data_IF_045679355221
#
_entry.id   IF_045679355221
#
_cell.length_a   1.000
_cell.length_b   1.000
_cell.length_c   1.000
_cell.angle_alpha   90.00
_cell.angle_beta   90.00
_cell.angle_gamma   90.00
#
_symmetry.space_group_name_H-M   'P 1'
#
loop_
_entity.id
_entity.type
_entity.pdbx_description
1 polymer ?
#
# COMPACT_ATOMS: atom_id res chain seq x y z
N UNK A 1 -12.98 -55.64 -50.30
CA UNK A 1 -12.21 -56.18 -48.53
C UNK A 1 -11.46 -54.65 -48.26
N UNK A 2 -11.83 -54.04 -47.89
CA UNK A 2 -10.81 -53.11 -47.36
C UNK A 2 -11.49 -52.61 -45.45
N UNK A 3 -10.09 -53.04 -44.97
CA UNK A 3 -10.13 -52.91 -43.60
C UNK A 3 -10.06 -51.18 -42.96
N UNK A 4 -10.80 -51.03 -42.30
CA UNK A 4 -11.14 -49.76 -41.61
C UNK A 4 -10.18 -49.79 -39.99
N UNK A 5 -8.82 -49.07 -40.69
CA UNK A 5 -8.67 -48.86 -39.18
C UNK A 5 -8.72 -47.70 -38.35
N UNK A 6 -9.17 -47.91 -36.87
CA UNK A 6 -9.58 -47.13 -36.36
C UNK A 6 -8.86 -46.34 -35.20
N UNK A 7 -8.79 -45.10 -35.64
CA UNK A 7 -7.66 -44.44 -34.98
C UNK A 7 -8.25 -43.86 -33.28
N UNK A 8 -7.46 -44.01 -32.47
CA UNK A 8 -7.94 -43.48 -31.23
C UNK A 8 -7.23 -42.54 -31.00
N UNK A 9 -8.13 -41.23 -30.59
CA UNK A 9 -7.94 -40.21 -30.07
C UNK A 9 -6.89 -40.03 -28.81
N UNK A 10 -5.75 -39.66 -29.19
CA UNK A 10 -4.89 -38.73 -27.82
C UNK A 10 -5.37 -38.10 -27.06
N UNK A 11 -5.76 -38.81 -26.14
CA UNK A 11 -6.27 -37.41 -25.27
C UNK A 11 -4.87 -36.71 -24.57
N UNK A 12 -4.40 -35.47 -24.89
CA UNK A 12 -3.58 -34.42 -24.40
C UNK A 12 -4.22 -33.84 -22.79
N UNK A 13 -3.82 -35.33 -22.15
CA UNK A 13 -3.54 -34.25 -21.24
C UNK A 13 -2.66 -32.99 -20.56
N UNK A 14 -3.35 -31.97 -20.76
CA UNK A 14 -2.68 -30.65 -20.08
C UNK A 14 -1.70 -31.02 -18.91
N UNK A 15 -0.98 -30.96 -19.14
CA UNK A 15 0.38 -30.61 -17.63
C UNK A 15 -0.01 -29.52 -17.31
N UNK A 16 -0.83 -29.04 -16.02
CA UNK A 16 -0.64 -28.25 -15.40
C UNK A 16 0.76 -27.60 -14.72
N UNK A 17 0.85 -26.58 -15.56
CA UNK A 17 2.04 -25.68 -15.75
C UNK A 17 2.65 -25.53 -14.26
N UNK A 18 4.05 -25.72 -13.67
CA UNK A 18 4.28 -25.48 -12.63
C UNK A 18 3.95 -23.95 -12.48
N UNK A 19 3.33 -23.80 -11.44
CA UNK A 19 3.36 -22.15 -11.33
C UNK A 19 4.58 -21.77 -10.91
N UNK A 20 4.59 -20.32 -11.26
CA UNK A 20 6.11 -19.74 -11.14
C UNK A 20 5.99 -19.07 -9.74
N UNK A 21 7.61 -18.78 -9.26
CA UNK A 21 7.58 -18.89 -8.17
C UNK A 21 7.04 -17.34 -7.68
N UNK A 22 6.98 -16.28 -8.67
CA UNK A 22 6.22 -14.99 -8.25
C UNK A 22 5.07 -15.01 -8.53
N UNK A 23 4.11 -15.91 -9.49
CA UNK A 23 2.87 -16.28 -9.22
C UNK A 23 2.60 -17.01 -7.82
N UNK A 24 3.27 -17.82 -7.72
CA UNK A 24 3.25 -18.46 -6.04
C UNK A 24 3.15 -17.69 -5.15
N UNK A 25 4.17 -16.44 -4.95
CA UNK A 25 4.37 -15.72 -3.66
C UNK A 25 3.27 -14.54 -3.73
N UNK A 26 2.47 -14.11 -5.13
CA UNK A 26 1.27 -13.30 -4.95
C UNK A 26 -0.11 -14.15 -4.92
N UNK A 27 -0.45 -15.62 -5.08
CA UNK A 27 -0.99 -16.29 -4.85
C UNK A 27 -1.12 -16.66 -2.91
N UNK A 28 0.00 -16.66 -2.10
CA UNK A 28 0.44 -16.47 -0.94
C UNK A 28 -0.39 -14.93 -0.29
N UNK A 29 -0.11 -13.86 -0.85
CA UNK A 29 -0.03 -12.76 -0.40
C UNK A 29 -1.72 -12.38 -0.56
N UNK A 30 -2.13 -12.88 -1.62
CA UNK A 30 -3.84 -12.55 -2.13
C UNK A 30 -4.99 -13.47 -1.02
N UNK A 31 -4.30 -14.41 -0.24
CA UNK A 31 -4.93 -15.45 0.55
C UNK A 31 -4.42 -15.31 1.86
N UNK A 32 -2.97 -14.41 1.88
CA UNK A 32 -3.16 -14.19 3.34
C UNK A 32 -4.22 -12.66 3.61
N UNK A 33 -4.03 -11.70 2.45
CA UNK A 33 -5.41 -10.48 2.94
C UNK A 33 -6.44 -11.27 3.40
N UNK A 34 -7.15 -12.21 2.30
CA UNK A 34 -8.42 -12.37 2.73
C UNK A 34 -8.71 -13.01 4.07
N UNK A 35 -7.41 -13.50 4.72
CA UNK A 35 -7.88 -14.59 5.72
C UNK A 35 -7.36 -13.49 7.46
N UNK A 36 -6.90 -12.87 7.03
CA UNK A 36 -6.44 -11.19 7.95
C UNK A 36 -7.88 -10.65 7.65
N UNK A 37 -8.37 -10.12 6.91
CA UNK A 37 -9.19 -9.41 6.62
C UNK A 37 -10.66 -10.06 7.31
N UNK A 38 -10.92 -11.13 7.42
CA UNK A 38 -11.73 -12.05 7.50
C UNK A 38 -11.84 -12.38 8.95
N UNK A 39 -10.68 -13.01 9.46
CA UNK A 39 -10.41 -13.36 11.00
C UNK A 39 -9.57 -12.61 11.80
N UNK A 40 -8.96 -11.91 11.50
CA UNK A 40 -8.06 -10.26 11.74
C UNK A 40 -6.46 -11.51 12.14
N UNK A 41 -5.85 -10.79 12.22
CA UNK A 41 -4.11 -11.04 11.89
C UNK A 41 -3.96 -11.87 13.25
N UNK A 42 -4.39 -11.47 14.27
CA UNK A 42 -4.27 -12.60 15.82
C UNK A 42 -4.34 -14.18 15.44
N UNK A 43 -5.91 -14.14 15.34
CA UNK A 43 -6.81 -15.52 14.99
C UNK A 43 -6.41 -16.43 13.16
N UNK A 44 -5.68 -15.64 12.40
CA UNK A 44 -5.76 -16.08 11.51
C UNK A 44 -4.17 -16.83 11.31
N UNK A 45 -4.13 -18.37 10.74
CA UNK A 45 -3.03 -19.39 10.96
C UNK A 45 -2.34 -19.26 9.15
N UNK A 46 -1.33 -19.85 9.17
CA UNK A 46 -0.66 -19.97 8.25
C UNK A 46 -1.25 -21.39 7.55
N UNK A 47 -1.54 -22.20 7.85
CA UNK A 47 -2.49 -23.46 7.00
C UNK A 47 -3.72 -22.85 6.90
N UNK A 48 -4.14 -22.20 7.04
CA UNK A 48 -5.83 -21.26 6.42
C UNK A 48 -5.15 -20.54 5.37
N UNK A 49 -4.10 -19.35 5.23
CA UNK A 49 -3.53 -18.94 4.25
C UNK A 49 -2.76 -20.35 2.91
N UNK A 50 -2.31 -21.42 3.37
CA UNK A 50 -1.95 -22.07 2.50
C UNK A 50 -3.42 -23.05 1.93
N UNK A 51 -4.62 -23.52 2.79
CA UNK A 51 -5.30 -24.12 2.36
C UNK A 51 -6.00 -23.17 1.16
N UNK A 52 -6.12 -22.02 1.68
CA UNK A 52 -6.82 -21.40 0.33
C UNK A 52 -6.08 -20.82 -1.05
N UNK A 53 -4.47 -20.32 -0.64
CA UNK A 53 -4.00 -20.04 -1.93
C UNK A 53 -3.18 -21.37 -2.52
N UNK A 54 -3.22 -22.68 -2.05
CA UNK A 54 -2.81 -24.17 -2.16
C UNK A 54 -1.40 -23.94 -2.32
N UNK A 55 -0.84 -25.36 -2.27
CA UNK A 55 0.66 -25.16 -2.10
C UNK A 55 0.77 -25.83 -0.50
N UNK A 56 2.14 -25.21 -0.01
CA UNK A 56 2.67 -26.17 1.53
C UNK A 56 2.91 -24.95 2.28
N UNK A 57 3.16 -25.64 3.79
CA UNK A 57 3.41 -24.67 4.91
C UNK A 57 5.14 -24.21 4.53
N UNK A 58 5.97 -25.36 3.75
CA UNK A 58 6.96 -24.81 3.37
C UNK A 58 7.25 -23.84 2.50
N UNK A 59 6.02 -23.67 1.18
CA UNK A 59 6.72 -22.69 1.00
C UNK A 59 6.56 -21.37 1.43
N UNK A 60 5.67 -21.53 2.12
CA UNK A 60 5.29 -20.19 3.28
C UNK A 60 6.55 -19.65 4.01
N UNK A 61 6.89 -20.51 4.60
CA UNK A 61 8.13 -20.47 5.01
C UNK A 61 9.51 -19.86 4.66
N UNK A 62 9.32 -20.29 3.32
CA UNK A 62 10.52 -20.46 2.21
C UNK A 62 10.59 -18.83 1.88
N UNK A 63 9.49 -18.56 1.72
CA UNK A 63 9.10 -17.38 0.88
C UNK A 63 8.90 -15.84 2.07
N UNK A 64 8.02 -16.18 3.57
CA UNK A 64 7.95 -15.13 4.45
C UNK A 64 8.61 -15.32 5.83
N UNK A 65 9.58 -16.30 5.86
CA UNK A 65 10.24 -17.01 7.25
C UNK A 65 8.74 -17.41 7.88
N UNK A 66 7.99 -16.69 8.50
CA UNK A 66 6.84 -16.59 9.94
C UNK A 66 5.71 -15.76 8.86
N UNK A 67 4.53 -15.86 9.85
CA UNK A 67 3.16 -14.72 9.95
C UNK A 67 3.47 -13.80 10.00
N UNK A 68 4.32 -12.96 10.64
CA UNK A 68 4.76 -11.72 10.66
C UNK A 68 5.44 -10.86 9.30
N UNK A 69 6.62 -12.17 9.03
CA UNK A 69 7.01 -11.68 7.54
C UNK A 69 6.17 -11.78 6.46
N UNK A 70 5.40 -12.77 6.39
CA UNK A 70 3.68 -12.68 5.64
C UNK A 70 3.40 -11.54 5.61
N UNK A 71 3.10 -10.75 6.85
CA UNK A 71 1.76 -9.94 7.08
C UNK A 71 2.71 -8.20 6.53
N UNK A 72 4.20 -8.64 7.24
CA UNK A 72 4.67 -7.67 6.47
C UNK A 72 5.11 -7.15 5.11
N UNK A 73 5.04 -8.58 3.96
CA UNK A 73 5.06 -8.44 2.93
C UNK A 73 4.10 -7.85 2.54
N UNK A 74 2.53 -8.28 2.98
CA UNK A 74 1.39 -7.91 2.44
C UNK A 74 1.26 -6.04 2.55
N UNK A 75 1.98 -5.68 3.75
CA UNK A 75 1.92 -4.59 3.96
C UNK A 75 2.81 -3.47 2.88
N UNK A 76 4.14 -4.29 2.72
CA UNK A 76 5.25 -3.93 1.87
C UNK A 76 4.37 -3.74 0.59
N UNK A 77 3.56 -4.79 -0.12
CA UNK A 77 3.00 -4.26 -1.46
C UNK A 77 2.04 -3.56 -1.96
N UNK A 78 0.79 -3.55 -0.21
CA UNK A 78 0.64 -2.43 -0.36
C UNK A 78 0.95 -0.58 -0.02
N UNK A 79 1.92 -0.89 0.28
CA UNK A 79 2.97 0.36 0.22
C UNK A 79 3.52 0.75 -1.08
N UNK A 80 4.00 -0.36 -2.06
CA UNK A 80 4.65 0.05 -3.34
C UNK A 80 4.10 1.16 -4.14
N UNK A 81 2.57 1.20 -4.19
CA UNK A 81 2.13 2.03 -5.45
C UNK A 81 2.26 3.26 -4.57
N UNK A 82 2.18 3.65 -3.33
CA UNK A 82 2.19 4.95 -2.74
C UNK A 82 4.06 5.11 -2.71
N UNK A 83 5.10 3.97 -2.62
CA UNK A 83 6.34 4.68 -2.41
C UNK A 83 6.99 4.77 -4.26
N UNK A 84 6.70 3.48 -4.96
CA UNK A 84 6.55 4.35 -6.71
C UNK A 84 5.86 5.55 -6.98
N UNK A 85 4.74 6.26 -6.53
CA UNK A 85 4.32 7.60 -6.85
C UNK A 85 4.99 8.59 -6.37
N UNK A 86 5.12 8.38 -4.82
CA UNK A 86 6.56 9.30 -4.58
C UNK A 86 7.89 9.24 -5.30
N UNK A 87 8.14 8.28 -5.05
CA UNK A 87 9.72 8.22 -6.49
C UNK A 87 9.26 9.07 -7.33
N UNK A 88 8.72 8.87 -8.40
CA UNK A 88 8.47 9.61 -9.42
C UNK A 88 8.23 10.72 -9.70
N UNK A 89 8.18 11.90 -8.64
CA UNK A 89 8.15 13.14 -8.66
C UNK A 89 9.87 13.66 -8.57
N UNK A 90 10.14 14.77 -9.61
CA UNK A 90 11.15 15.23 -9.59
C UNK A 90 11.57 16.07 -8.60
N UNK A 91 13.02 16.16 -8.27
CA UNK A 91 13.39 17.20 -6.63
C UNK A 91 13.41 18.46 -7.28
N UNK A 92 13.50 18.33 -8.83
CA UNK A 92 14.10 19.81 -9.25
C UNK A 92 12.54 20.32 -9.98
N UNK A 93 11.42 19.87 -9.42
CA UNK A 93 10.19 20.19 -9.91
C UNK A 93 9.53 21.62 -9.11
N UNK A 94 8.85 22.30 -9.47
CA UNK A 94 8.19 23.06 -9.00
C UNK A 94 7.50 22.64 -7.71
N UNK A 95 7.82 22.90 -6.21
CA UNK A 95 7.56 23.01 -5.10
C UNK A 95 5.81 22.47 -5.43
N UNK A 96 5.23 23.68 -5.31
CA UNK A 96 3.73 24.00 -5.82
C UNK A 96 3.06 22.59 -6.22
N UNK A 97 3.58 22.81 -7.59
CA UNK A 97 2.65 21.32 -8.27
C UNK A 97 2.99 20.21 -7.74
N UNK A 98 4.17 19.88 -7.57
CA UNK A 98 4.72 18.55 -7.06
C UNK A 98 3.79 18.16 -5.55
N UNK A 99 3.90 19.28 -4.64
CA UNK A 99 3.29 19.05 -3.46
C UNK A 99 1.19 18.45 -4.00
N UNK A 100 0.90 19.22 -4.97
CA UNK A 100 -0.31 19.31 -5.17
C UNK A 100 -0.48 17.98 -6.05
N UNK A 101 -0.14 17.37 -6.97
CA UNK A 101 -0.07 16.07 -7.82
C UNK A 101 0.13 15.32 -6.69
N UNK A 102 1.04 15.15 -5.60
CA UNK A 102 1.10 14.08 -4.46
C UNK A 102 -0.11 14.06 -3.82
N UNK A 103 -0.32 15.59 -3.43
CA UNK A 103 -1.43 15.15 -2.77
C UNK A 103 -3.13 14.40 -2.64
N UNK A 104 -2.99 15.57 -4.12
CA UNK A 104 -4.12 14.33 -4.91
C UNK A 104 -4.03 13.27 -4.84
N UNK A 105 -3.14 12.23 -5.24
CA UNK A 105 -2.98 10.98 -5.77
C UNK A 105 -2.71 10.79 -4.13
N UNK A 106 -1.95 11.26 -3.40
CA UNK A 106 -1.68 10.33 -2.18
C UNK A 106 -3.32 9.77 -1.40
N UNK A 107 -4.42 10.98 -1.31
CA UNK A 107 -5.65 11.03 -0.79
C UNK A 107 -6.46 9.92 -1.67
N UNK A 108 -6.41 9.90 -2.84
CA UNK A 108 -7.14 9.09 -3.49
C UNK A 108 -6.58 7.63 -3.42
N UNK A 109 -5.31 7.36 -3.05
CA UNK A 109 -5.09 5.83 -2.71
C UNK A 109 -5.32 5.40 -1.20
N UNK A 110 -4.94 6.47 -0.58
CA UNK A 110 -5.59 6.35 0.94
C UNK A 110 -7.15 6.28 1.43
N UNK A 111 -7.83 6.89 0.24
CA UNK A 111 -8.79 6.78 0.78
C UNK A 111 -9.77 5.64 -0.53
N UNK A 112 -9.09 4.25 -0.78
CA UNK A 112 -9.63 2.99 -1.65
C UNK A 112 -10.18 2.00 -0.50
N UNK A 113 -11.22 1.27 -0.38
CA UNK A 113 -11.78 0.35 0.36
C UNK A 113 -10.69 -0.69 0.88
N UNK A 114 -9.81 -0.91 -0.28
CA UNK A 114 -8.88 -2.07 0.69
C UNK A 114 -8.20 -1.15 1.10
N UNK A 115 -7.09 0.22 0.76
CA UNK A 115 -6.28 0.94 1.87
C UNK A 115 -7.34 0.64 3.24
N UNK A 116 -8.27 1.50 3.24
CA UNK A 116 -8.98 1.60 4.20
C UNK A 116 -9.44 0.19 5.74
N UNK A 117 -9.28 -0.99 4.36
CA UNK A 117 -9.70 -2.27 5.25
C UNK A 117 -8.37 -2.54 5.60
N UNK A 118 -7.48 -2.72 5.19
CA UNK A 118 -6.10 -2.87 5.68
C UNK A 118 -5.49 -2.06 6.68
N UNK A 119 -5.82 -0.72 6.60
CA UNK A 119 -4.93 0.14 8.07
C UNK A 119 -6.61 -0.01 9.25
N UNK A 120 -7.75 -0.20 8.85
CA UNK A 120 -8.28 -0.73 10.22
C UNK A 120 -8.76 -1.74 10.93
N UNK A 121 -7.36 -2.89 9.97
CA UNK A 121 -7.17 -4.44 10.70
C UNK A 121 -6.15 -4.16 11.23
N UNK A 122 -4.70 -3.07 10.87
CA UNK A 122 -3.77 -3.27 11.74
C UNK A 122 -4.05 -2.25 12.76
N UNK A 123 -5.02 -1.26 13.13
CA UNK A 123 -5.44 -0.46 14.09
C UNK A 123 -6.25 -1.52 15.19
N UNK A 124 -7.38 -2.27 14.72
CA UNK A 124 -7.86 -3.32 15.55
C UNK A 124 -7.02 -4.27 16.23
N UNK A 125 -5.86 -4.88 15.48
CA UNK A 125 -4.59 -6.00 16.43
C UNK A 125 -3.49 -5.29 17.05
N UNK A 126 -3.06 -4.10 16.44
CA UNK A 126 -1.58 -3.40 16.51
C UNK A 126 -2.13 -3.14 18.39
N UNK A 127 -3.18 -3.15 19.26
CA UNK A 127 -3.06 -2.64 20.86
C UNK A 127 -2.92 -4.70 21.03
N UNK A 128 -3.19 -5.18 20.81
CA UNK A 128 -2.91 -6.86 21.30
C UNK A 128 -1.62 -7.46 20.74
N UNK A 129 -0.61 -7.15 19.33
CA UNK A 129 0.22 -7.57 18.71
C UNK A 129 1.09 -6.14 18.21
N UNK A 130 1.65 -5.73 18.88
CA UNK A 130 2.04 -4.15 18.76
C UNK A 130 3.38 -4.05 17.35
N UNK A 131 3.73 -5.43 17.13
CA UNK A 131 4.78 -5.53 15.87
C UNK A 131 4.09 -5.50 14.59
N UNK A 132 2.35 -5.87 14.40
CA UNK A 132 1.63 -5.05 13.46
C UNK A 132 1.53 -3.74 13.15
N UNK A 133 1.63 -3.03 14.05
CA UNK A 133 2.16 -1.77 14.08
C UNK A 133 3.15 -1.39 13.72
N UNK A 134 4.16 -1.62 14.62
CA UNK A 134 5.49 -1.23 13.77
C UNK A 134 5.95 -1.79 12.57
N UNK A 135 5.62 -2.74 12.25
CA UNK A 135 5.55 -3.39 10.60
C UNK A 135 4.93 -2.42 9.95
N UNK A 136 3.46 -1.86 9.77
CA UNK A 136 2.91 -0.69 9.03
C UNK A 136 3.43 0.37 8.96
N UNK A 137 3.97 0.67 10.08
CA UNK A 137 4.90 2.30 9.95
C UNK A 137 6.01 2.04 9.70
N UNK A 138 6.23 1.38 9.56
CA UNK A 138 7.90 1.46 8.85
C UNK A 138 7.93 0.88 7.46
N UNK A 139 7.20 0.10 7.20
CA UNK A 139 6.96 -0.11 5.41
C UNK A 139 6.36 0.56 5.00
N UNK A 140 5.13 1.47 5.29
CA UNK A 140 4.34 2.04 4.67
C UNK A 140 4.58 3.32 4.65
N UNK A 141 3.89 4.31 5.94
CA UNK A 141 4.35 5.65 7.00
C UNK A 141 5.60 6.22 6.69
N UNK A 142 6.22 5.57 7.25
CA UNK A 142 7.84 6.19 7.44
C UNK A 142 8.38 6.05 5.73
N UNK A 143 8.08 5.46 5.01
CA UNK A 143 9.36 5.58 3.53
C UNK A 143 8.36 6.95 2.95
N UNK A 144 7.04 7.14 2.89
CA UNK A 144 6.39 8.22 2.87
C UNK A 144 7.20 9.53 3.48
N UNK A 145 6.80 9.64 4.63
CA UNK A 145 7.41 11.09 5.28
C UNK A 145 8.89 11.09 4.74
N UNK A 146 9.66 10.41 4.47
CA UNK A 146 11.46 10.35 4.38
C UNK A 146 11.19 11.08 2.87
N UNK A 147 10.15 10.47 1.97
CA UNK A 147 10.45 11.28 0.77
C UNK A 147 10.36 12.67 0.09
N UNK A 148 8.99 12.98 1.23
CA UNK A 148 8.67 14.10 1.06
C UNK A 148 9.41 14.86 1.62
N UNK A 149 10.13 15.01 2.68
CA UNK A 149 11.03 15.60 3.59
C UNK A 149 12.49 15.38 2.89
N UNK A 150 12.53 14.62 1.61
CA UNK A 150 13.52 14.85 0.56
C UNK A 150 12.84 15.87 -0.45
N UNK A 151 11.85 15.96 -0.73
CA UNK A 151 11.40 16.35 -1.54
C UNK A 151 11.26 18.01 -1.37
N UNK A 152 10.77 17.91 0.08
CA UNK A 152 11.01 19.70 1.05
C UNK A 152 12.40 20.42 0.70
N UNK A 153 13.31 19.56 1.69
CA UNK A 153 14.93 19.56 1.33
C UNK A 153 15.59 20.02 0.18
N UNK A 154 15.22 19.42 -1.13
CA UNK A 154 15.16 19.75 -2.23
C UNK A 154 14.94 21.25 -2.52
N UNK A 155 13.61 21.66 -2.83
CA UNK A 155 12.66 22.78 -3.16
C UNK A 155 13.40 23.88 -2.01
N UNK A 156 14.02 23.56 -0.56
CA UNK A 156 14.34 25.01 0.34
C UNK A 156 15.23 24.99 -0.53
N UNK A 157 16.76 24.04 -1.02
CA UNK A 157 17.91 24.15 -1.80
C UNK A 157 18.02 25.13 -2.73
N UNK A 158 16.59 25.49 -3.76
CA UNK A 158 16.41 26.35 -4.54
C UNK A 158 16.27 27.55 -4.26
N UNK A 159 15.90 27.57 -2.97
CA UNK A 159 15.22 28.63 -2.81
C UNK A 159 13.58 29.05 -3.13
N UNK A 160 12.81 27.78 -3.31
CA UNK A 160 11.38 27.26 -3.36
C UNK A 160 10.43 28.11 -1.94
N UNK A 161 11.15 27.37 -1.16
CA UNK A 161 10.68 27.86 0.47
C UNK A 161 11.54 27.86 1.50
N UNK A 162 11.01 28.74 2.71
CA UNK A 162 12.25 28.56 3.45
C UNK A 162 11.40 27.46 4.42
N UNK A 163 12.37 26.60 5.04
CA UNK A 163 11.88 25.25 6.26
C UNK A 163 13.33 25.39 6.96
N UNK A 164 13.21 25.23 8.63
CA UNK A 164 13.98 24.73 9.13
C UNK A 164 14.14 23.21 9.66
N UNK A 165 13.16 23.10 9.67
CA UNK A 165 12.63 21.22 9.79
C UNK A 165 12.19 20.79 8.62
N UNK A 166 12.69 20.03 7.52
CA UNK A 166 12.17 19.17 6.38
C UNK A 166 11.42 18.05 6.89
N UNK A 167 11.96 17.51 7.70
CA UNK A 167 11.19 16.37 8.46
C UNK A 167 9.82 16.38 9.50
N UNK A 168 9.80 17.43 9.96
CA UNK A 168 8.60 17.96 10.79
C UNK A 168 7.36 18.59 9.65
N UNK A 169 8.10 19.34 8.71
CA UNK A 169 7.00 19.86 7.84
C UNK A 169 6.59 18.91 7.08
N UNK A 170 7.54 17.60 6.62
CA UNK A 170 6.99 16.84 5.68
C UNK A 170 5.37 15.54 6.64
N UNK A 171 5.50 15.30 7.80
CA UNK A 171 4.59 15.19 8.77
C UNK A 171 3.35 16.16 8.86
N UNK A 172 4.28 16.97 8.85
CA UNK A 172 2.50 18.39 8.93
C UNK A 172 2.02 18.43 7.90
N UNK A 173 2.64 18.56 6.75
CA UNK A 173 1.84 18.18 5.40
C UNK A 173 1.07 16.93 4.57
N UNK A 174 1.83 15.54 5.22
CA UNK A 174 0.83 14.75 4.88
C UNK A 174 -0.34 14.52 6.03
N UNK A 175 -0.22 15.17 7.13
CA UNK A 175 -1.25 14.81 8.49
C UNK A 175 -2.34 15.55 8.04
N UNK A 176 -1.93 16.74 6.93
CA UNK A 176 -2.67 18.02 6.57
C UNK A 176 -3.48 17.59 5.20
N UNK A 177 -2.89 16.51 4.97
CA UNK A 177 -3.82 15.96 3.29
C UNK A 177 -4.64 14.97 3.93
N UNK A 178 -3.77 14.13 4.69
CA UNK A 178 -5.02 13.01 5.20
C UNK A 178 -6.26 13.91 5.97
N UNK A 179 -5.97 14.90 6.56
CA UNK A 179 -7.36 15.40 7.26
C UNK A 179 -8.25 14.88 7.38
N UNK A 180 -9.84 15.34 8.06
CA UNK A 180 -10.50 14.63 8.07
C UNK A 180 -11.19 13.88 7.19
N UNK A 181 -11.01 14.01 5.62
CA UNK A 181 -11.16 12.76 4.91
C UNK A 181 -11.04 11.65 5.33
N UNK A 182 -9.63 11.30 5.46
CA UNK A 182 -9.26 9.85 6.49
C UNK A 182 -10.18 9.56 6.98
N UNK A 183 -10.22 10.36 8.29
CA UNK A 183 -11.03 10.14 9.21
C UNK A 183 -12.66 9.37 9.14
N UNK A 184 -13.20 10.64 8.01
CA UNK A 184 -14.40 9.79 7.65
C UNK A 184 -14.71 8.63 7.13
N UNK A 185 -13.66 8.10 6.08
CA UNK A 185 -13.61 7.15 5.59
C UNK A 185 -13.07 6.08 6.55
N UNK A 186 -12.61 6.19 7.54
CA UNK A 186 -11.83 5.09 8.78
C UNK A 186 -13.60 5.23 9.27
N UNK A 187 -13.95 5.87 9.76
CA UNK A 187 -15.53 5.58 10.44
C UNK A 187 -16.24 4.91 9.76
N UNK A 188 -16.60 5.17 8.65
CA UNK A 188 -17.87 5.01 7.75
C UNK A 188 -17.07 3.95 6.21
N UNK A 189 -17.11 3.29 6.62
CA UNK A 189 -17.02 2.51 5.08
C UNK A 189 -17.19 2.48 3.76
N UNK A 190 -18.46 3.09 4.14
CA UNK A 190 -19.48 3.26 2.64
C UNK A 190 -19.00 4.58 2.19
N UNK A 191 -18.51 5.61 3.06
CA UNK A 191 -17.65 7.17 2.33
C UNK A 191 -16.91 7.00 1.21
N UNK A 192 -17.30 8.07 0.05
CA UNK A 192 -16.57 8.18 -0.74
C UNK A 192 -16.47 9.45 -1.45
N UNK A 193 -15.19 10.13 -0.64
CA UNK A 193 -14.89 11.07 -0.78
C UNK A 193 -14.89 10.99 -2.69
N UNK A 194 -15.23 12.65 -3.60
CA UNK A 194 -15.38 13.04 -4.59
C UNK A 194 -14.37 13.66 -5.05
N UNK A 195 -13.73 13.09 -6.39
CA UNK A 195 -12.50 14.21 -6.87
C UNK A 195 -12.53 15.61 -6.49
N UNK A 196 -13.63 16.30 -6.96
CA UNK A 196 -13.95 17.51 -6.33
C UNK A 196 -13.64 17.87 -5.07
N UNK A 197 -14.02 16.91 -3.90
CA UNK A 197 -13.56 17.12 -2.70
C UNK A 197 -11.95 17.30 -1.89
N UNK A 198 -11.65 16.25 -2.61
CA UNK A 198 -10.01 15.61 -2.84
C UNK A 198 -9.46 17.18 -3.27
N UNK A 199 -9.64 17.45 -4.28
CA UNK A 199 -9.03 18.56 -5.30
C UNK A 199 -8.79 20.06 -4.41
N UNK A 200 -10.56 20.26 -3.83
CA UNK A 200 -10.31 21.71 -3.14
C UNK A 200 -10.08 21.29 -1.36
N UNK A 201 -9.46 20.23 -0.64
CA UNK A 201 -9.10 20.09 0.05
C UNK A 201 -7.28 20.13 0.33
N UNK A 202 -6.94 19.44 -0.98
CA UNK A 202 -5.67 19.29 -1.29
C UNK A 202 -4.79 20.88 -1.62
N UNK A 203 -5.53 21.73 -2.66
CA UNK A 203 -5.39 22.75 -2.95
C UNK A 203 -5.85 23.95 -1.38
N UNK A 204 -6.57 23.72 -0.50
CA UNK A 204 -6.37 24.62 0.50
C UNK A 204 -5.34 23.81 1.56
N UNK A 205 -4.93 22.91 1.13
CA UNK A 205 -3.69 22.58 2.13
C UNK A 205 -2.60 22.84 1.57
N UNK A 206 -1.94 22.81 0.45
CA UNK A 206 -1.16 23.37 -0.60
C UNK A 206 -0.51 24.86 -0.03
N UNK A 207 -1.82 25.20 -0.54
CA UNK A 207 -1.80 27.10 -0.34
C UNK A 207 -1.36 27.80 1.08
N UNK A 208 -1.91 27.02 2.11
CA UNK A 208 -1.62 27.57 3.48
C UNK A 208 -0.41 26.80 4.20
N UNK A 209 0.42 25.69 3.42
CA UNK A 209 1.46 24.97 3.88
C UNK A 209 2.19 26.21 3.56
N UNK A 210 2.56 26.28 1.80
CA UNK A 210 3.63 27.08 1.16
C UNK A 210 3.57 28.32 1.48
N UNK A 211 2.13 29.39 2.07
CA UNK A 211 2.15 30.56 2.98
C UNK A 211 3.11 30.23 4.38
N UNK A 212 3.15 29.41 4.94
CA UNK A 212 3.77 29.12 6.44
C UNK A 212 5.30 28.99 5.40
N UNK A 213 5.80 28.84 4.57
CA UNK A 213 6.82 28.22 4.04
C UNK A 213 7.67 29.40 3.27
N UNK A 214 7.43 29.89 3.12
CA UNK A 214 7.78 31.62 2.48
C UNK A 214 9.00 31.72 2.85
N UNK A 215 10.37 32.52 1.98
CA UNK A 215 11.21 32.62 2.02
C UNK A 215 11.14 34.30 2.85
#
# INVERSE_FOLDING_TARGET
>A
MAATILEKPEGSARRKGRCSLPERRQALLDAAREVFLEKGYASATIDEVVARAGGSKATVYSLFENKEGLFAALVAEAAEELSELVKSYPLDGQIRDVLRDFGQHYLEILTRPERTALFRLVLGECGRVPEVGDIFYRTGPQVIFQRVAELLRAAAARGQIAIADPEGMAHFFIDAVRGHMHMQVMLNPTRRPTAKEMERHVDFVVENFLRACRP
#
